data_IF_205078978936
#
_entry.id   IF_205078978936
#
_cell.length_a   1.000
_cell.length_b   1.000
_cell.length_c   1.000
_cell.angle_alpha   90.00
_cell.angle_beta   90.00
_cell.angle_gamma   90.00
#
_symmetry.space_group_name_H-M   'P 1'
#
loop_
_entity.id
_entity.type
_entity.pdbx_description
1 polymer ?
#
# COMPACT_ATOMS: atom_id res chain seq x y z
N UNK A 1 18.46 -5.30 -18.19
CA UNK A 1 17.15 -5.44 -18.53
C UNK A 1 16.54 -5.63 -20.02
N UNK A 2 15.67 -6.46 -20.60
CA UNK A 2 15.20 -6.23 -22.14
C UNK A 2 14.11 -4.95 -22.15
N UNK A 3 13.96 -4.13 -22.99
CA UNK A 3 13.05 -3.16 -23.23
C UNK A 3 11.68 -2.91 -22.69
N UNK A 4 11.05 -4.66 -22.96
CA UNK A 4 10.19 -5.06 -22.81
C UNK A 4 9.93 -5.16 -21.64
N UNK A 5 10.45 -5.87 -20.66
CA UNK A 5 10.71 -5.94 -19.03
C UNK A 5 10.90 -4.46 -18.28
N UNK A 6 10.94 -3.37 -19.08
CA UNK A 6 11.45 -1.61 -18.39
C UNK A 6 9.42 -1.74 -18.54
N UNK A 7 9.24 -1.38 -19.91
CA UNK A 7 8.14 -1.13 -20.24
C UNK A 7 6.92 -1.64 -19.53
N UNK A 8 6.48 -3.17 -18.87
CA UNK A 8 5.77 -3.74 -18.67
C UNK A 8 6.07 -3.49 -17.16
N UNK A 9 7.29 -3.16 -16.47
CA UNK A 9 7.07 -2.54 -15.14
C UNK A 9 6.75 -1.69 -14.77
N UNK A 10 6.91 -0.13 -15.44
CA UNK A 10 6.33 1.45 -15.64
C UNK A 10 4.91 1.09 -15.68
N UNK A 11 4.23 0.38 -16.79
CA UNK A 11 2.98 0.08 -17.00
C UNK A 11 2.24 -0.14 -15.60
N UNK A 12 2.67 -1.32 -15.00
CA UNK A 12 2.19 -2.24 -13.97
C UNK A 12 2.64 -1.05 -12.60
N UNK A 13 2.99 -0.79 -12.62
CA UNK A 13 3.64 0.39 -11.38
C UNK A 13 2.49 1.52 -11.38
N UNK A 14 1.69 1.97 -12.67
CA UNK A 14 0.95 3.36 -13.07
C UNK A 14 -0.46 2.62 -12.02
N UNK A 15 -0.93 1.81 -12.03
CA UNK A 15 -2.08 1.36 -11.54
C UNK A 15 -1.75 1.79 -9.79
N UNK A 16 -0.62 1.02 -9.18
CA UNK A 16 -0.56 1.29 -7.83
C UNK A 16 -0.45 2.36 -7.48
N UNK A 17 0.50 3.22 -8.18
CA UNK A 17 0.44 5.01 -8.02
C UNK A 17 -0.99 5.58 -7.56
N UNK A 18 -1.95 5.18 -8.51
CA UNK A 18 -3.43 5.65 -8.30
C UNK A 18 -3.65 5.28 -7.29
N UNK A 19 -3.82 3.39 -6.97
CA UNK A 19 -4.04 2.83 -6.06
C UNK A 19 -4.03 4.02 -4.55
N UNK A 20 -2.78 4.15 -4.30
CA UNK A 20 -2.26 4.51 -2.73
C UNK A 20 -2.75 6.31 -3.18
N UNK A 21 -3.17 6.90 -4.04
CA UNK A 21 -3.37 7.93 -4.47
C UNK A 21 -4.48 8.15 -3.70
N UNK A 22 -5.55 7.45 -4.34
CA UNK A 22 -6.71 7.16 -4.13
C UNK A 22 -7.29 6.76 -2.86
N UNK A 23 -6.53 5.89 -2.69
CA UNK A 23 -6.77 5.03 -1.04
C UNK A 23 -6.12 6.08 0.54
N UNK A 24 -5.31 6.82 -0.03
CA UNK A 24 -4.69 7.62 0.72
C UNK A 24 -5.34 9.00 1.02
N UNK A 25 -5.69 9.58 -0.20
CA UNK A 25 -6.33 10.80 -0.41
C UNK A 25 -7.81 10.83 0.60
N UNK A 26 -8.34 9.65 0.66
CA UNK A 26 -9.44 9.60 1.32
C UNK A 26 -8.89 9.49 3.25
N UNK A 27 -8.09 9.60 3.68
CA UNK A 27 -7.15 9.84 5.34
C UNK A 27 -6.77 11.37 4.95
N UNK A 28 -6.39 12.10 4.07
CA UNK A 28 -6.27 13.33 4.51
C UNK A 28 -7.94 14.19 4.19
N UNK A 29 -8.52 13.71 4.03
CA UNK A 29 -10.05 14.55 3.93
C UNK A 29 -10.87 13.93 4.62
N UNK A 30 -10.71 13.00 5.94
CA UNK A 30 -11.53 12.38 6.62
C UNK A 30 -12.60 13.17 7.41
N UNK A 31 -11.73 14.63 8.07
CA UNK A 31 -12.62 15.29 9.11
C UNK A 31 -13.54 16.33 8.00
N UNK A 32 -13.13 16.70 6.65
CA UNK A 32 -14.05 16.71 5.34
C UNK A 32 -15.44 16.18 5.05
N UNK A 33 -14.89 14.95 5.28
CA UNK A 33 -16.03 14.11 4.91
C UNK A 33 -17.07 13.13 6.21
N UNK A 34 -16.82 13.69 7.43
CA UNK A 34 -17.58 13.40 8.84
C UNK A 34 -18.23 14.62 8.35
N UNK A 35 -17.69 15.84 7.92
CA UNK A 35 -19.12 16.76 8.02
C UNK A 35 -19.86 16.93 6.92
N UNK A 36 -19.37 16.20 5.66
CA UNK A 36 -20.10 16.16 4.11
C UNK A 36 -21.31 15.28 4.06
N UNK A 37 -20.93 13.79 4.37
CA UNK A 37 -21.29 12.76 4.33
C UNK A 37 -22.35 12.33 5.66
N UNK A 38 -21.93 12.84 6.72
CA UNK A 38 -22.58 11.88 7.96
C UNK A 38 -23.43 13.20 8.70
N UNK A 39 -24.94 12.68 9.59
CA UNK A 39 -25.34 13.61 10.08
C UNK A 39 -24.54 14.86 10.63
N UNK A 40 -25.26 16.43 10.95
CA UNK A 40 -24.46 17.34 11.63
C UNK A 40 -24.95 16.92 12.80
N UNK A 41 -25.54 16.81 13.64
CA UNK A 41 -25.98 16.79 14.97
C UNK A 41 -24.69 16.18 15.96
N UNK A 42 -24.78 15.17 15.25
CA UNK A 42 -23.28 14.41 16.15
C UNK A 42 -21.68 14.22 15.51
N UNK A 43 -20.93 14.89 15.69
CA UNK A 43 -19.66 14.94 15.19
C UNK A 43 -18.80 13.52 16.13
N UNK A 44 -18.48 13.39 16.88
CA UNK A 44 -18.40 11.60 17.36
C UNK A 44 -18.88 10.75 16.62
N UNK A 45 -20.01 10.50 16.09
CA UNK A 45 -20.87 9.25 15.24
C UNK A 45 -20.20 9.83 14.07
N UNK A 46 -20.24 11.02 13.40
CA UNK A 46 -19.98 11.15 12.14
C UNK A 46 -18.07 10.67 12.12
N UNK A 47 -17.20 11.29 12.98
CA UNK A 47 -15.99 10.49 12.59
C UNK A 47 -15.96 8.90 12.63
N UNK A 48 -16.98 8.32 13.74
CA UNK A 48 -16.41 7.12 14.04
C UNK A 48 -16.67 6.32 12.58
N UNK A 49 -18.23 7.25 12.01
CA UNK A 49 -18.71 6.61 10.80
C UNK A 49 -17.71 6.64 9.29
N UNK A 50 -17.10 7.57 9.09
CA UNK A 50 -15.88 7.65 8.29
C UNK A 50 -14.62 6.54 8.95
N UNK A 51 -13.43 6.74 9.73
CA UNK A 51 -13.39 5.66 10.24
C UNK A 51 -13.93 4.06 9.91
N UNK A 52 -15.25 3.99 9.93
CA UNK A 52 -15.71 2.35 9.55
C UNK A 52 -15.74 1.98 7.95
N UNK A 53 -16.40 3.86 7.55
CA UNK A 53 -16.06 3.12 6.01
C UNK A 53 -14.81 3.30 5.60
N UNK A 54 -13.57 3.70 5.87
CA UNK A 54 -12.56 3.49 5.76
C UNK A 54 -11.90 2.08 6.13
N UNK A 55 -12.20 1.36 7.00
CA UNK A 55 -12.16 0.16 7.44
C UNK A 55 -13.00 -1.01 6.46
N UNK A 56 -14.40 -0.56 6.36
CA UNK A 56 -15.08 -1.18 5.55
C UNK A 56 -14.32 -1.50 3.85
N UNK A 57 -13.49 -0.85 3.91
CA UNK A 57 -12.80 -0.84 2.31
C UNK A 57 -11.84 -1.68 2.83
N UNK A 58 -10.95 -1.85 3.91
CA UNK A 58 -9.58 -2.77 4.00
C UNK A 58 -10.30 -4.35 4.19
N UNK A 59 -11.14 -4.42 4.85
CA UNK A 59 -12.40 -5.46 5.07
C UNK A 59 -12.79 -6.34 3.81
N UNK A 60 -13.01 -5.46 2.87
CA UNK A 60 -13.24 -5.58 1.51
C UNK A 60 -12.24 -6.07 0.57
N UNK A 61 -10.92 -5.91 0.68
CA UNK A 61 -9.77 -6.46 0.56
C UNK A 61 -9.51 -8.08 -0.11
N UNK A 62 -9.31 -8.84 0.62
CA UNK A 62 -9.62 -10.33 1.43
C UNK A 62 -10.43 -10.83 0.55
N UNK A 63 -12.04 -10.54 0.11
CA UNK A 63 -12.56 -11.13 -0.73
C UNK A 63 -12.03 -11.09 -2.16
N UNK A 64 -11.71 -9.36 -2.37
CA UNK A 64 -11.39 -8.81 -3.43
C UNK A 64 -10.11 -10.01 -4.29
N UNK A 65 -9.28 -10.55 -3.14
CA UNK A 65 -7.96 -10.84 -3.45
C UNK A 65 -8.88 -12.38 -3.79
N UNK A 66 -9.58 -12.70 -2.95
CA UNK A 66 -9.71 -14.36 -2.99
C UNK A 66 -10.26 -14.49 -4.52
N UNK A 67 -11.05 -13.75 -5.06
CA UNK A 67 -11.91 -13.41 -6.60
C UNK A 67 -11.03 -12.99 -7.57
N UNK A 68 -10.33 -11.99 -7.43
CA UNK A 68 -9.46 -11.78 -8.19
C UNK A 68 -7.79 -12.13 -8.72
N UNK A 69 -7.52 -12.79 -7.56
CA UNK A 69 -6.03 -13.85 -8.13
C UNK A 69 -6.58 -14.98 -8.25
N UNK A 70 -7.38 -15.58 -8.08
CA UNK A 70 -8.33 -16.80 -8.54
C UNK A 70 -8.48 -16.83 -10.28
N UNK A 71 -9.27 -15.89 -10.34
CA UNK A 71 -8.84 -15.37 -12.16
C UNK A 71 -7.64 -15.11 -12.78
N UNK A 72 -6.53 -14.91 -11.80
CA UNK A 72 -6.01 -13.84 -12.27
C UNK A 72 -4.70 -15.26 -12.33
N UNK A 73 -4.97 -16.33 -12.00
CA UNK A 73 -3.98 -17.86 -11.73
C UNK A 73 -4.75 -18.63 -12.55
N UNK A 74 -6.12 -18.70 -12.88
CA UNK A 74 -7.03 -19.45 -13.80
C UNK A 74 -6.90 -19.02 -15.22
N UNK A 75 -7.12 -17.79 -15.29
CA UNK A 75 -7.25 -17.10 -16.90
C UNK A 75 -6.10 -16.26 -17.35
N UNK A 76 -5.40 -15.66 -16.84
CA UNK A 76 -4.25 -14.91 -16.96
C UNK A 76 -4.15 -13.97 -15.84
N UNK A 77 -3.25 -13.10 -15.66
CA UNK A 77 -2.40 -11.86 -15.46
C UNK A 77 -3.46 -10.56 -15.44
N UNK A 78 -3.13 -10.60 -16.89
CA UNK A 78 -3.18 -9.53 -17.47
C UNK A 78 -4.68 -8.56 -17.63
N UNK A 79 -5.40 -9.56 -17.89
CA UNK A 79 -7.33 -9.55 -17.32
C UNK A 79 -7.62 -9.28 -16.26
N UNK A 80 -7.29 -9.63 -15.13
CA UNK A 80 -7.62 -8.86 -13.65
C UNK A 80 -7.02 -7.75 -13.34
N UNK A 81 -5.72 -7.37 -13.95
CA UNK A 81 -5.20 -6.25 -14.10
C UNK A 81 -5.96 -5.09 -14.84
N UNK A 82 -6.58 -5.66 -15.95
CA UNK A 82 -7.49 -4.64 -16.60
C UNK A 82 -9.22 -3.87 -15.73
N UNK A 83 -9.82 -5.43 -15.69
CA UNK A 83 -10.73 -5.25 -14.69
C UNK A 83 -10.81 -4.61 -13.55
N UNK A 84 -9.61 -4.95 -12.17
CA UNK A 84 -9.46 -3.95 -11.21
C UNK A 84 -9.11 -2.90 -11.30
N UNK A 85 -8.68 -2.27 -12.18
CA UNK A 85 -8.63 -0.64 -12.27
C UNK A 85 -9.89 -0.14 -12.68
N UNK A 86 -10.71 -0.39 -14.20
CA UNK A 86 -12.03 -0.20 -14.10
C UNK A 86 -12.75 -0.26 -12.42
N UNK A 87 -12.81 -1.17 -12.07
CA UNK A 87 -12.85 -1.01 -10.53
C UNK A 87 -12.41 -0.27 -9.73
N UNK A 88 -11.65 0.56 -9.78
CA UNK A 88 -11.11 1.63 -9.19
C UNK A 88 -11.52 3.17 -9.63
N UNK A 89 -11.65 3.40 -11.14
CA UNK A 89 -12.10 4.47 -11.61
C UNK A 89 -13.28 4.95 -11.03
N UNK A 90 -14.29 3.68 -11.13
CA UNK A 90 -15.25 4.35 -10.97
C UNK A 90 -16.14 4.84 -9.74
N UNK A 91 -15.39 4.11 -8.45
CA UNK A 91 -15.63 4.68 -6.91
C UNK A 91 -14.65 6.04 -7.39
N UNK A 92 -13.79 6.75 -7.99
CA UNK A 92 -12.76 7.42 -8.06
C UNK A 92 -14.14 8.72 -7.85
N UNK A 93 -14.49 8.59 -9.44
CA UNK A 93 -15.90 9.22 -9.82
C UNK A 93 -17.25 9.41 -8.98
N UNK A 94 -17.62 8.50 -8.31
CA UNK A 94 -18.45 8.58 -7.57
C UNK A 94 -18.35 9.36 -6.49
N UNK A 95 -17.01 9.27 -5.55
CA UNK A 95 -16.38 10.10 -4.95
C UNK A 95 -16.70 11.27 -4.97
N UNK A 96 -16.32 12.16 -6.09
CA UNK A 96 -16.19 13.26 -6.53
C UNK A 96 -17.86 13.88 -6.63
N UNK A 97 -18.43 13.11 -6.92
CA UNK A 97 -20.17 13.21 -7.51
C UNK A 97 -20.66 13.04 -6.82
N UNK A 98 -20.73 12.50 -5.30
CA UNK A 98 -21.48 11.93 -4.49
C UNK A 98 -22.49 13.45 -4.07
N UNK A 99 -23.66 13.66 -3.86
CA UNK A 99 -23.99 15.03 -3.03
C UNK A 99 -23.66 14.43 -1.43
N UNK A 100 -24.21 15.65 -0.74
CA UNK A 100 -23.74 15.76 0.50
C UNK A 100 -24.98 15.18 1.59
N UNK A 101 -24.82 14.70 2.81
CA UNK A 101 -25.50 14.48 3.30
C UNK A 101 -27.31 15.24 3.42
N UNK A 102 -26.69 16.85 3.53
CA UNK A 102 -27.64 17.64 3.65
C UNK A 102 -28.62 17.66 2.73
N UNK A 103 -28.22 17.28 1.21
CA UNK A 103 -29.22 16.70 -0.29
C UNK A 103 -29.85 15.86 -0.30
N UNK A 104 -29.23 14.13 0.25
CA UNK A 104 -30.10 12.54 -0.44
C UNK A 104 -29.96 11.98 1.65
N UNK A 105 -29.48 12.92 2.19
CA UNK A 105 -29.73 12.27 3.80
C UNK A 105 -29.02 11.03 3.91
N UNK A 106 -29.50 9.71 4.37
CA UNK A 106 -29.01 8.70 4.99
C UNK A 106 -28.08 8.34 3.55
N UNK A 107 -28.73 8.53 2.51
CA UNK A 107 -28.22 7.68 1.04
C UNK A 107 -26.22 8.09 0.81
N UNK A 108 -26.42 9.56 1.31
CA UNK A 108 -25.15 9.62 1.24
C UNK A 108 -23.85 8.93 2.14
N UNK A 109 -24.22 8.96 3.17
CA UNK A 109 -23.28 7.83 4.15
C UNK A 109 -23.44 6.74 3.29
N UNK A 110 -25.00 5.94 3.00
CA UNK A 110 -24.83 4.47 2.66
C UNK A 110 -23.51 4.64 1.32
N UNK A 111 -24.08 5.44 0.40
CA UNK A 111 -23.46 5.45 -1.09
C UNK A 111 -21.66 5.43 -0.61
N UNK A 112 -21.61 6.36 0.70
CA UNK A 112 -19.76 6.60 0.69
C UNK A 112 -19.26 5.12 1.05
N UNK A 113 -19.83 4.35 2.15
CA UNK A 113 -19.29 3.31 2.72
C UNK A 113 -19.87 1.81 1.38
N UNK A 114 -20.30 2.22 0.52
CA UNK A 114 -20.38 1.45 -0.62
C UNK A 114 -19.28 1.57 -1.75
N UNK A 115 -18.97 2.64 -1.93
CA UNK A 115 -17.87 3.02 -2.83
C UNK A 115 -16.78 2.72 -1.72
N UNK A 116 -16.31 2.95 -1.19
CA UNK A 116 -15.27 2.18 -0.22
C UNK A 116 -15.60 0.82 -0.01
N UNK A 117 -16.12 -0.30 -0.03
CA UNK A 117 -16.41 -1.50 -0.71
C UNK A 117 -16.08 -1.75 -1.81
N UNK A 118 -16.23 -1.19 -2.79
CA UNK A 118 -15.92 -1.63 -3.95
C UNK A 118 -13.97 -0.69 -4.15
N UNK A 119 -14.02 -0.03 -4.03
CA UNK A 119 -12.27 0.42 -4.19
C UNK A 119 -11.57 -0.64 -3.13
N UNK A 120 -12.10 -1.07 -2.01
CA UNK A 120 -11.28 -2.26 -1.54
C UNK A 120 -11.56 -3.64 -2.22
N UNK A 121 -13.27 -4.00 -2.56
CA UNK A 121 -12.26 -5.72 -3.75
C UNK A 121 -11.32 -5.15 -4.70
N UNK A 122 -11.34 -4.22 -5.17
CA UNK A 122 -10.25 -3.66 -6.27
C UNK A 122 -9.11 -3.87 -6.12
N UNK A 123 -8.91 -2.98 -4.93
CA UNK A 123 -7.34 -3.00 -4.22
C UNK A 123 -6.81 -4.48 -4.35
N UNK A 124 -7.74 -5.00 -3.30
CA UNK A 124 -7.24 -6.60 -3.46
C UNK A 124 -6.36 -7.37 -4.03
N UNK A 125 -6.67 -6.81 -5.39
CA UNK A 125 -5.36 -7.66 -6.11
C UNK A 125 -4.56 -7.11 -6.73
N UNK A 126 -4.98 -5.80 -7.05
CA UNK A 126 -4.26 -5.08 -7.71
C UNK A 126 -2.84 -4.43 -7.32
N UNK A 127 -2.38 -4.62 -6.17
CA UNK A 127 -0.84 -4.28 -5.36
C UNK A 127 -0.11 -5.78 -5.72
N UNK A 128 -1.04 -6.93 -5.42
CA UNK A 128 -0.25 -8.08 -5.21
C UNK A 128 0.17 -9.24 -6.38
N UNK A 129 -0.87 -7.99 -7.20
CA UNK A 129 -0.88 -8.93 -9.05
C UNK A 129 0.43 -7.76 -9.85
N UNK A 130 0.42 -6.67 -9.46
CA UNK A 130 1.65 -5.93 -9.88
C UNK A 130 2.98 -6.78 -9.29
N UNK A 131 3.03 -7.16 -8.11
CA UNK A 131 3.99 -7.54 -7.66
C UNK A 131 4.83 -9.28 -8.48
N UNK A 132 3.42 -9.69 -8.43
CA UNK A 132 3.39 -11.22 -9.07
C UNK A 132 3.67 -10.83 -10.53
N UNK A 133 2.71 -9.97 -11.48
CA UNK A 133 3.22 -9.61 -12.79
C UNK A 133 4.63 -9.13 -12.90
N UNK A 134 5.45 -8.19 -12.16
CA UNK A 134 6.54 -7.85 -12.48
C UNK A 134 8.19 -8.92 -11.92
N UNK A 135 7.66 -9.72 -11.15
CA UNK A 135 8.50 -10.40 -10.92
C UNK A 135 8.73 -11.76 -11.75
N UNK A 136 7.37 -12.09 -12.73
CA UNK A 136 7.52 -12.81 -13.80
C UNK A 136 7.89 -12.27 -15.06
N UNK A 137 8.05 -11.12 -15.07
CA UNK A 137 8.66 -10.72 -16.52
C UNK A 137 10.13 -10.12 -16.52
N UNK A 138 10.62 -10.02 -15.51
CA UNK A 138 11.92 -9.36 -15.13
C UNK A 138 13.01 -10.83 -14.69
N UNK A 139 14.28 -10.86 -14.99
CA UNK A 139 14.88 -12.16 -15.07
C UNK A 139 15.65 -11.24 -13.33
N UNK A 140 15.77 -12.74 -12.40
CA UNK A 140 16.60 -12.73 -11.46
C UNK A 140 17.54 -11.84 -11.26
N UNK A 141 18.17 -12.05 -11.81
CA UNK A 141 19.45 -10.75 -11.64
C UNK A 141 18.73 -9.17 -11.39
N UNK A 142 17.75 -8.62 -11.96
CA UNK A 142 17.24 -7.17 -12.25
C UNK A 142 15.79 -7.13 -11.26
N UNK A 143 15.04 -8.56 -10.56
CA UNK A 143 14.25 -8.76 -9.92
C UNK A 143 14.16 -8.13 -8.44
N UNK A 144 14.84 -7.60 -7.90
CA UNK A 144 15.35 -7.11 -6.45
C UNK A 144 14.96 -5.32 -7.20
N UNK A 145 15.92 -5.04 -8.08
CA UNK A 145 15.78 -3.65 -8.63
C UNK A 145 14.41 -3.19 -9.05
N UNK A 146 13.61 -4.14 -9.49
CA UNK A 146 12.79 -3.95 -10.28
C UNK A 146 11.31 -3.95 -9.51
N UNK A 147 11.10 -4.76 -8.34
CA UNK A 147 10.42 -4.67 -7.23
C UNK A 147 10.05 -3.49 -6.09
N UNK A 148 11.77 -3.23 -6.00
CA UNK A 148 12.12 -1.91 -5.12
C UNK A 148 11.72 -0.67 -6.19
N UNK A 149 12.06 -0.63 -7.30
CA UNK A 149 11.37 0.55 -8.24
C UNK A 149 9.50 0.44 -8.18
N UNK A 150 9.01 -0.68 -8.28
CA UNK A 150 7.58 -1.06 -7.81
C UNK A 150 7.17 -0.24 -6.12
N UNK A 151 7.94 -0.99 -5.15
CA UNK A 151 7.68 -0.41 -3.71
C UNK A 151 8.01 1.13 -3.96
N UNK A 152 8.88 1.78 -4.82
CA UNK A 152 8.89 3.45 -4.80
C UNK A 152 8.06 4.03 -5.26
N UNK A 153 7.77 3.48 -6.37
CA UNK A 153 5.93 4.18 -7.03
C UNK A 153 4.81 3.84 -6.24
N UNK A 154 4.71 2.94 -5.87
CA UNK A 154 3.16 2.79 -5.12
C UNK A 154 3.92 3.78 -3.63
N UNK A 155 4.73 3.88 -3.15
CA UNK A 155 4.85 5.23 -2.05
C UNK A 155 4.49 6.77 -3.02
N UNK A 156 5.26 6.90 -3.94
CA UNK A 156 5.16 8.15 -4.65
C UNK A 156 3.66 8.26 -4.93
N UNK A 157 2.40 7.18 -5.17
CA UNK A 157 1.35 7.89 -5.26
C UNK A 157 0.79 8.45 -4.16
N UNK A 158 0.99 7.97 -3.08
CA UNK A 158 1.00 8.31 -1.61
C UNK A 158 1.97 10.20 -1.34
N UNK A 159 2.82 10.39 -2.02
CA UNK A 159 3.34 11.39 -2.34
C UNK A 159 2.44 12.58 -2.96
N UNK A 160 1.76 12.19 -4.13
CA UNK A 160 1.05 13.18 -4.86
C UNK A 160 -0.39 13.04 -4.52
N UNK A 161 -0.75 12.20 -3.18
CA UNK A 161 -2.04 12.59 -2.47
C UNK A 161 -1.77 13.21 -1.56
N UNK A 162 -0.71 13.99 -0.73
CA UNK A 162 0.38 14.87 -0.02
C UNK A 162 0.29 16.21 -0.27
N UNK A 163 0.79 15.72 -1.69
CA UNK A 163 0.78 17.38 -2.17
C UNK A 163 -0.07 18.10 -3.04
N UNK A 164 -1.04 16.89 -3.38
CA UNK A 164 -2.43 17.46 -3.85
C UNK A 164 -3.45 18.28 -2.33
N UNK A 165 -3.76 16.98 -1.53
CA UNK A 165 -4.20 17.78 0.22
C UNK A 165 -3.49 18.78 0.18
N UNK A 166 -1.98 19.22 0.38
CA UNK A 166 -1.48 20.26 0.44
C UNK A 166 -2.09 21.70 -0.10
N UNK A 167 -1.79 21.36 -1.44
CA UNK A 167 -2.05 22.31 -2.62
C UNK A 167 -3.53 22.69 -2.12
N UNK A 168 -4.31 22.09 -2.21
CA UNK A 168 -6.17 22.54 -1.81
C UNK A 168 -5.95 23.13 -0.61
N UNK A 169 -5.14 22.89 0.59
CA UNK A 169 -4.83 23.36 1.69
C UNK A 169 -5.05 25.19 1.78
N UNK A 170 -3.54 24.94 1.13
CA UNK A 170 -2.90 26.55 0.82
C UNK A 170 -3.80 27.45 -0.34
N UNK A 171 -4.57 26.70 -1.33
CA UNK A 171 -5.59 27.88 -1.78
C UNK A 171 -6.68 28.32 -1.67
N UNK A 172 -7.16 27.31 -0.77
CA UNK A 172 -8.56 27.17 -0.48
C UNK A 172 -8.90 27.38 0.89
N UNK A 173 -9.92 27.97 1.31
CA UNK A 173 -10.46 28.09 2.64
C UNK A 173 -11.01 26.81 3.14
N UNK A 174 -11.31 26.45 4.43
CA UNK A 174 -11.97 25.61 5.07
C UNK A 174 -13.53 25.31 4.30
N UNK A 175 -14.45 26.28 4.02
CA UNK A 175 -15.27 26.53 3.91
C UNK A 175 -15.26 26.08 2.32
N UNK A 176 -14.54 26.58 1.44
CA UNK A 176 -14.17 26.10 0.10
C UNK A 176 -14.31 24.64 -0.22
N UNK A 177 -13.11 24.36 0.94
CA UNK A 177 -12.80 22.65 0.74
C UNK A 177 -13.96 21.97 1.31
N UNK A 178 -14.64 21.71 2.09
CA UNK A 178 -16.09 21.53 2.13
C UNK A 178 -17.27 21.56 1.57
N UNK A 179 -17.40 22.64 0.64
CA UNK A 179 -18.08 22.79 -0.28
C UNK A 179 -18.15 22.23 -1.73
N UNK A 180 -16.64 22.25 -2.08
CA UNK A 180 -16.61 21.92 -3.40
C UNK A 180 -15.29 21.32 -3.63
N UNK A 181 -14.36 21.82 -3.36
CA UNK A 181 -12.81 21.87 -3.29
C UNK A 181 -12.03 20.21 -3.29
N UNK A 182 -12.44 19.64 -1.95
CA UNK A 182 -12.30 18.18 -1.82
C UNK A 182 -12.35 17.08 -3.03
N UNK A 183 -13.56 17.55 -3.71
CA UNK A 183 -13.73 16.72 -4.91
C UNK A 183 -12.44 17.40 -6.11
N UNK A 184 -12.11 17.95 -6.03
CA UNK A 184 -10.87 17.83 -7.08
C UNK A 184 -9.83 16.83 -7.51
N UNK A 185 -9.44 16.49 -6.17
CA UNK A 185 -8.57 15.41 -6.12
C UNK A 185 -8.92 14.37 -6.88
N UNK A 186 -10.02 13.36 -6.29
CA UNK A 186 -11.24 12.39 -6.39
C UNK A 186 -11.22 12.94 -8.22
N UNK A 187 -11.26 13.90 -8.71
CA UNK A 187 -11.68 14.10 -10.66
C UNK A 187 -10.06 13.56 -10.69
N UNK A 188 -9.39 14.17 -10.50
CA UNK A 188 -8.03 13.88 -10.79
C UNK A 188 -7.60 12.18 -10.89
N UNK A 189 -8.15 11.81 -9.76
CA UNK A 189 -7.91 10.40 -9.49
C UNK A 189 -8.41 9.27 -10.73
N UNK A 190 -9.43 10.05 -10.44
CA UNK A 190 -10.22 8.97 -11.69
C UNK A 190 -9.72 9.60 -13.39
N UNK A 191 -9.39 10.83 -13.91
CA UNK A 191 -8.96 11.02 -15.22
C UNK A 191 -7.80 10.01 -14.80
N UNK A 192 -6.66 9.89 -14.14
CA UNK A 192 -5.05 9.29 -14.23
C UNK A 192 -5.75 8.27 -14.42
N UNK A 193 -6.54 7.02 -13.72
CA UNK A 193 -7.22 6.02 -13.93
C UNK A 193 -7.68 5.74 -14.73
N UNK A 194 -8.09 6.68 -15.83
CA UNK A 194 -8.89 6.14 -17.28
C UNK A 194 -7.38 6.21 -18.03
N UNK A 195 -6.29 7.14 -17.70
CA UNK A 195 -4.97 7.15 -18.36
C UNK A 195 -3.88 5.71 -18.15
N UNK A 196 -4.38 5.34 -16.92
CA UNK A 196 -2.92 4.10 -16.42
C UNK A 196 -4.27 3.27 -17.50
N UNK A 197 -5.50 2.91 -17.28
CA UNK A 197 -6.40 1.98 -17.70
C UNK A 197 -5.98 1.98 -19.36
N UNK A 198 -6.06 3.11 -19.67
CA UNK A 198 -5.57 3.10 -21.31
C UNK A 198 -4.41 2.24 -21.67
N UNK A 199 -2.69 2.79 -20.86
CA UNK A 199 -1.73 1.85 -20.86
C UNK A 199 -1.75 0.76 -20.65
N UNK A 200 -2.62 0.45 -19.61
CA UNK A 200 -2.84 -0.90 -19.54
C UNK A 200 -3.48 -1.91 -20.66
N UNK A 201 -3.83 -1.61 -21.08
CA UNK A 201 -4.42 -2.36 -22.55
C UNK A 201 -2.89 -3.24 -23.45
N UNK A 202 -1.76 -2.55 -23.04
CA UNK A 202 -0.79 -2.75 -23.90
C UNK A 202 0.07 -3.54 -23.10
N UNK A 203 -0.51 -3.85 -21.72
CA UNK A 203 0.25 -5.15 -21.83
C UNK A 203 0.27 -6.36 -21.90
N UNK A 204 1.34 -7.04 -21.98
CA UNK A 204 1.34 -8.37 -22.52
C UNK A 204 1.00 -9.44 -21.27
N UNK A 205 0.36 -10.60 -21.59
CA UNK A 205 0.45 -12.10 -20.48
C UNK A 205 1.96 -12.38 -20.22
N UNK A 206 2.08 -12.54 -18.93
CA UNK A 206 3.29 -13.22 -17.99
C UNK A 206 3.94 -14.37 -18.85
N UNK A 207 5.01 -14.58 -19.12
CA UNK A 207 5.66 -15.32 -19.73
C UNK A 207 5.28 -16.85 -18.97
N UNK A 208 5.61 -16.51 -17.63
CA UNK A 208 5.31 -17.76 -16.76
C UNK A 208 3.95 -18.24 -16.87
N UNK A 209 2.98 -17.90 -16.70
CA UNK A 209 1.25 -17.76 -17.29
C UNK A 209 1.46 -18.80 -18.51
N UNK A 210 2.16 -18.39 -19.64
CA UNK A 210 1.95 -18.64 -20.59
C UNK A 210 2.67 -20.26 -20.64
N UNK A 211 3.86 -20.46 -20.06
CA UNK A 211 4.21 -21.79 -19.54
C UNK A 211 3.58 -22.66 -19.46
N UNK A 212 3.17 -21.98 -17.66
CA UNK A 212 2.00 -23.17 -16.86
C UNK A 212 0.49 -23.60 -17.63
N UNK A 213 0.29 -22.68 -18.81
CA UNK A 213 -1.03 -23.27 -19.50
C UNK A 213 -0.10 -24.00 -20.72
N UNK A 214 0.63 -23.86 -21.58
CA UNK A 214 1.25 -24.59 -22.25
C UNK A 214 1.59 -26.16 -21.58
N UNK A 215 2.40 -26.23 -20.59
CA UNK A 215 2.59 -27.34 -19.88
C UNK A 215 1.20 -27.82 -18.93
N UNK A 216 0.06 -27.57 -19.00
CA UNK A 216 -1.01 -27.88 -18.63
C UNK A 216 -1.14 -28.23 -16.73
N UNK A 217 -0.04 -26.91 -16.08
CA UNK A 217 -0.06 -27.15 -14.88
C UNK A 217 -1.08 -26.18 -14.04
N UNK A 218 -1.57 -25.46 -14.86
CA UNK A 218 -2.59 -24.72 -13.93
C UNK A 218 -3.77 -25.40 -13.00
N UNK A 219 -3.73 -24.86 -11.46
CA UNK A 219 -4.85 -25.76 -10.60
C UNK A 219 -5.71 -25.02 -11.15
N UNK A 220 -7.10 -25.91 -10.39
CA UNK A 220 -7.83 -25.55 -10.59
C UNK A 220 -8.59 -24.65 -9.42
N UNK A 221 -8.12 -25.09 -8.13
CA UNK A 221 -8.32 -24.19 -6.97
C UNK A 221 -7.11 -23.60 -6.75
N UNK A 222 -6.24 -23.13 -6.90
CA UNK A 222 -5.08 -22.42 -6.65
C UNK A 222 -4.94 -21.84 -5.01
N UNK A 223 -5.89 -20.87 -4.74
CA UNK A 223 -6.06 -20.75 -2.96
C UNK A 223 -5.98 -21.85 -2.08
N UNK A 224 -6.83 -22.83 -2.27
CA UNK A 224 -6.86 -24.10 -1.21
C UNK A 224 -5.74 -25.20 -1.59
N UNK A 225 -4.72 -25.21 -2.85
CA UNK A 225 -3.85 -25.72 -2.56
C UNK A 225 -2.57 -24.77 -2.01
N UNK A 226 -2.86 -23.56 -2.21
CA UNK A 226 -1.76 -22.85 -0.62
C UNK A 226 -1.76 -22.55 0.31
N UNK A 227 -3.37 -22.70 0.66
CA UNK A 227 -3.43 -22.92 2.27
C UNK A 227 -3.49 -24.44 2.34
N UNK A 228 -3.15 -24.99 2.14
CA UNK A 228 -3.05 -26.69 2.20
C UNK A 228 -1.70 -26.67 2.46
N UNK A 229 -1.14 -26.39 1.67
CA UNK A 229 0.90 -26.67 1.41
C UNK A 229 1.56 -25.86 1.41
N UNK A 230 1.39 -24.47 1.60
CA UNK A 230 2.37 -23.24 1.86
C UNK A 230 2.11 -22.00 3.06
N UNK A 231 1.83 -23.11 4.20
CA UNK A 231 1.79 -22.79 5.39
C UNK A 231 3.11 -21.44 5.73
N UNK A 232 4.03 -22.02 5.19
CA UNK A 232 5.21 -21.47 5.89
C UNK A 232 5.36 -19.70 5.51
N UNK A 233 5.44 -19.78 3.58
CA UNK A 233 5.08 -18.81 2.73
C UNK A 233 4.05 -17.92 3.13
N UNK A 234 2.85 -17.89 3.85
CA UNK A 234 1.85 -17.28 4.47
C UNK A 234 2.18 -16.55 5.24
N UNK A 235 3.17 -17.46 6.65
CA UNK A 235 3.77 -16.10 7.65
C UNK A 235 5.06 -15.14 7.09
N UNK A 236 5.46 -16.16 6.17
CA UNK A 236 5.97 -14.37 5.60
C UNK A 236 5.52 -13.11 4.83
N UNK A 237 4.09 -14.03 4.15
CA UNK A 237 3.11 -12.75 4.26
C UNK A 237 2.97 -12.01 4.97
N UNK A 238 2.36 -12.35 6.39
CA UNK A 238 1.73 -11.86 7.70
C UNK A 238 2.78 -10.67 8.29
N UNK A 239 4.27 -11.37 8.40
CA UNK A 239 5.52 -10.78 8.60
C UNK A 239 5.48 -8.81 8.03
N UNK A 240 5.82 -9.68 6.44
CA UNK A 240 5.70 -8.37 5.52
C UNK A 240 4.82 -7.99 6.02
N UNK A 241 3.59 -8.18 5.36
CA UNK A 241 2.38 -7.24 6.13
C UNK A 241 2.50 -6.06 7.09
N UNK A 242 3.04 -6.78 8.47
CA UNK A 242 3.47 -5.75 9.43
C UNK A 242 4.64 -4.73 9.21
N UNK A 243 5.65 -5.36 7.87
CA UNK A 243 6.46 -4.15 8.24
C UNK A 243 5.64 -3.41 6.82
N UNK A 244 4.79 -3.35 6.11
CA UNK A 244 4.75 -2.82 5.38
C UNK A 244 3.19 -1.45 5.94
N UNK A 245 2.72 -2.43 7.02
CA UNK A 245 1.84 -1.85 7.82
C UNK A 245 2.68 -0.20 8.52
N UNK A 246 4.04 -0.52 9.38
CA UNK A 246 4.70 -0.07 10.06
C UNK A 246 5.39 1.26 8.98
N UNK A 247 4.94 0.99 7.40
CA UNK A 247 5.58 2.09 6.72
C UNK A 247 4.26 3.16 6.51
N UNK A 248 3.34 2.51 6.86
CA UNK A 248 2.09 3.54 6.60
C UNK A 248 2.15 4.54 8.17
N UNK A 249 1.99 3.93 9.24
CA UNK A 249 2.44 4.07 10.38
C UNK A 249 2.76 5.51 10.39
N UNK A 250 4.15 5.06 10.18
CA UNK A 250 5.32 5.85 10.12
C UNK A 250 5.43 7.34 9.41
N UNK A 251 4.29 7.40 8.54
CA UNK A 251 4.34 8.34 7.45
C UNK A 251 2.58 9.09 7.68
N UNK A 252 1.63 8.46 7.93
CA UNK A 252 0.42 8.87 8.60
C UNK A 252 0.66 9.31 10.16
N UNK A 253 0.64 7.97 10.84
CA UNK A 253 0.18 8.29 12.40
C UNK A 253 1.27 8.84 13.17
N UNK A 254 2.58 8.70 12.81
CA UNK A 254 3.48 9.56 13.94
C UNK A 254 3.56 10.92 13.84
N UNK A 255 3.12 11.21 12.53
CA UNK A 255 3.78 13.25 12.28
C UNK A 255 2.39 13.49 12.67
N UNK A 256 1.10 12.72 13.10
CA UNK A 256 -0.19 13.56 14.37
C UNK A 256 1.16 13.79 15.28
N UNK A 257 1.57 13.05 16.37
CA UNK A 257 2.06 13.65 17.13
C UNK A 257 3.38 14.46 17.39
N UNK A 258 3.63 15.43 15.98
CA UNK A 258 4.72 16.19 15.99
C UNK A 258 4.15 17.70 16.72
N UNK A 259 2.82 17.80 17.58
CA UNK A 259 2.31 18.83 18.03
C UNK A 259 3.43 19.66 19.15
N UNK A 260 4.26 18.48 19.54
CA UNK A 260 5.02 19.49 20.33
C UNK A 260 6.80 19.80 19.83
N UNK A 261 6.56 19.50 18.79
CA UNK A 261 7.85 20.06 17.39
C UNK A 261 7.48 20.93 16.86
N UNK A 262 5.71 21.19 16.09
CA UNK A 262 5.70 21.97 14.95
C UNK A 262 3.96 22.48 15.61
N UNK A 263 3.87 23.47 15.73
CA UNK A 263 2.43 24.30 15.63
C UNK A 263 1.33 24.62 14.31
N UNK A 264 1.93 24.12 13.38
CA UNK A 264 1.73 24.53 12.20
C UNK A 264 1.11 23.37 11.07
N UNK A 265 -0.22 22.96 10.40
CA UNK A 265 -0.85 22.03 10.15
C UNK A 265 0.16 22.34 8.60
N UNK A 266 0.62 22.76 7.91
CA UNK A 266 0.98 23.51 6.77
C UNK A 266 2.49 22.46 6.69
N UNK A 267 3.00 22.66 7.75
CA UNK A 267 4.45 22.65 8.56
C UNK A 267 4.16 21.07 8.65
N UNK A 268 3.49 20.23 9.18
CA UNK A 268 3.08 19.11 9.24
C UNK A 268 3.28 18.48 8.60
N UNK A 269 2.04 18.99 7.28
CA UNK A 269 2.17 18.15 5.86
C UNK A 269 3.55 18.50 4.87
N UNK A 270 3.83 19.49 5.25
CA UNK A 270 5.36 19.60 4.49
C UNK A 270 6.57 18.51 4.86
N UNK A 271 6.86 18.10 6.52
CA UNK A 271 7.47 17.38 6.24
C UNK A 271 6.96 15.84 5.84
N UNK A 272 5.98 15.53 6.41
CA UNK A 272 5.31 14.68 6.40
C UNK A 272 5.67 14.15 4.81
N UNK A 273 5.44 14.90 3.88
CA UNK A 273 5.79 14.56 2.57
C UNK A 273 7.64 14.52 2.15
N UNK A 274 8.32 15.82 3.08
CA UNK A 274 10.07 15.02 2.54
C UNK A 274 9.82 13.57 3.50
N UNK A 275 9.13 13.07 4.78
CA UNK A 275 9.39 11.44 4.81
C UNK A 275 9.32 10.54 3.99
N UNK A 276 7.77 10.81 2.94
CA UNK A 276 7.79 10.45 1.78
C UNK A 276 9.06 10.05 0.99
N UNK A 277 9.13 11.24 0.53
CA UNK A 277 10.53 11.29 -0.18
C UNK A 277 11.51 10.69 0.14
N UNK A 278 11.46 10.40 1.47
CA UNK A 278 12.56 9.90 2.11
C UNK A 278 12.45 8.21 1.83
N UNK A 279 11.36 7.88 2.14
CA UNK A 279 10.84 6.66 1.59
C UNK A 279 11.30 5.60 0.59
N UNK A 280 11.03 6.98 -0.75
CA UNK A 280 10.52 6.16 -1.72
C UNK A 280 12.11 6.27 -2.41
N UNK A 281 12.98 7.03 -1.59
CA UNK A 281 14.60 6.75 -2.19
C UNK A 281 14.58 6.16 -1.72
N UNK A 282 14.68 5.46 -0.03
CA UNK A 282 15.07 4.33 -0.07
C UNK A 282 14.65 3.19 -0.26
N UNK A 283 13.84 2.86 -0.39
CA UNK A 283 13.03 1.76 -1.47
C UNK A 283 13.83 1.43 -2.72
N UNK A 284 14.06 2.19 -3.64
CA UNK A 284 14.63 2.43 -4.72
C UNK A 284 15.67 1.79 -4.48
N UNK A 285 16.99 2.74 -3.50
CA UNK A 285 18.02 2.61 -3.58
C UNK A 285 18.12 1.16 -2.89
N UNK A 286 17.60 0.83 -1.62
CA UNK A 286 17.49 -0.72 -1.00
C UNK A 286 17.29 -1.63 -1.64
N UNK A 287 16.26 -1.42 -2.69
CA UNK A 287 16.25 -2.65 -4.06
C UNK A 287 17.28 -2.67 -5.12
N UNK A 288 17.90 -1.63 -5.43
CA UNK A 288 18.78 -1.43 -6.47
C UNK A 288 20.09 -2.23 -5.71
N UNK A 289 20.80 -1.86 -4.61
CA UNK A 289 22.01 -2.50 -3.59
C UNK A 289 21.45 -3.76 -3.32
N UNK A 290 20.15 -4.21 -3.19
CA UNK A 290 19.73 -6.03 -3.28
C UNK A 290 20.07 -6.67 -4.31
N UNK A 291 19.89 -6.14 -5.58
CA UNK A 291 20.31 -6.84 -6.87
C UNK A 291 22.16 -6.39 -6.96
N UNK A 292 22.98 -6.00 -6.36
CA UNK A 292 24.04 -6.33 -6.18
C UNK A 292 24.70 -6.85 -5.56
N UNK A 293 24.44 -6.88 -4.39
CA UNK A 293 24.97 -7.11 -2.82
C UNK A 293 23.87 -8.23 -2.26
N UNK A 294 22.66 -8.62 -2.73
CA UNK A 294 22.20 -9.85 -2.50
C UNK A 294 21.07 -9.66 -1.31
N UNK A 295 19.69 -9.94 -1.40
CA UNK A 295 18.32 -9.64 -0.70
C UNK A 295 18.75 -9.55 0.64
N UNK A 296 19.35 -10.89 1.27
CA UNK A 296 19.30 -10.97 2.48
C UNK A 296 20.30 -9.97 2.97
N UNK A 297 21.42 -9.73 2.92
CA UNK A 297 22.34 -9.16 3.24
C UNK A 297 21.97 -7.42 3.03
N UNK A 298 21.46 -7.37 2.67
CA UNK A 298 20.61 -5.77 2.49
C UNK A 298 19.86 -5.14 3.57
N UNK A 299 18.83 -6.28 3.35
CA UNK A 299 17.48 -6.30 4.42
C UNK A 299 17.86 -6.34 6.10
N UNK A 300 18.89 -7.32 6.14
CA UNK A 300 19.41 -7.31 7.39
C UNK A 300 20.22 -6.30 8.04
N UNK A 301 20.41 -5.48 7.19
CA UNK A 301 21.66 -3.79 7.42
C UNK A 301 20.69 -3.05 7.32
N UNK A 302 20.10 -2.72 6.60
CA UNK A 302 18.74 -1.57 6.81
C UNK A 302 17.71 -2.36 7.72
N UNK A 303 17.24 -3.06 8.24
CA UNK A 303 16.62 -3.87 9.20
C UNK A 303 17.13 -2.96 10.80
N UNK A 304 18.52 -3.06 10.91
CA UNK A 304 19.38 -2.75 12.23
C UNK A 304 19.31 -1.53 11.91
N UNK A 305 19.55 -0.95 10.69
CA UNK A 305 19.81 1.03 11.23
C UNK A 305 18.01 1.16 11.34
N UNK A 306 17.19 0.77 10.95
CA UNK A 306 15.76 1.39 10.92
C UNK A 306 15.21 1.03 12.59
N UNK A 307 15.70 0.05 13.39
CA UNK A 307 15.54 -0.11 14.51
C UNK A 307 16.45 0.95 15.48
N UNK A 308 17.90 1.50 14.96
CA UNK A 308 18.28 2.33 15.39
C UNK A 308 17.74 3.99 15.27
N UNK A 309 17.79 4.26 14.35
CA UNK A 309 16.88 5.90 13.75
C UNK A 309 15.99 5.87 14.69
N UNK A 310 14.74 4.63 14.72
CA UNK A 310 13.63 4.22 15.34
C UNK A 310 13.71 4.63 16.50
N UNK A 311 14.72 3.89 17.10
CA UNK A 311 15.07 4.06 18.63
C UNK A 311 15.08 5.42 19.26
N UNK A 312 16.30 6.18 17.53
CA UNK A 312 16.79 7.26 18.62
C UNK A 312 15.20 8.38 18.48
N UNK A 313 14.39 8.37 17.90
CA UNK A 313 13.27 9.29 17.87
C UNK A 313 12.44 9.15 19.56
N UNK A 314 12.51 7.86 20.26
CA UNK A 314 12.18 7.73 21.75
C UNK A 314 12.75 8.61 22.50
N UNK A 315 13.81 8.84 22.10
CA UNK A 315 14.74 10.23 22.92
C UNK A 315 14.26 11.62 23.25
N UNK A 316 13.83 12.39 22.11
CA UNK A 316 12.79 13.09 22.53
C UNK A 316 14.04 14.16 22.46
N UNK A 317 14.97 14.31 21.48
CA UNK A 317 16.67 15.34 21.33
C UNK A 317 16.33 16.65 20.16
N UNK A 318 16.51 17.40 20.54
CA UNK A 318 17.02 18.67 18.98
C UNK A 318 16.82 18.18 17.44
N UNK A 319 17.29 16.67 17.65
CA UNK A 319 17.34 15.84 16.48
C UNK A 319 16.28 15.43 15.72
N UNK A 320 15.45 15.31 16.83
CA UNK A 320 14.31 15.16 16.70
C UNK A 320 13.95 14.63 14.99
N UNK A 321 13.84 15.51 14.36
CA UNK A 321 12.90 15.46 12.88
C UNK A 321 14.00 14.90 11.78
N UNK A 322 15.48 15.25 12.45
CA UNK A 322 16.54 14.12 11.53
C UNK A 322 16.77 12.67 11.54
N UNK A 323 16.16 12.25 12.79
CA UNK A 323 16.13 10.93 13.30
C UNK A 323 14.90 9.93 12.47
N UNK A 324 13.84 11.22 12.19
CA UNK A 324 12.59 10.66 11.20
C UNK A 324 12.93 10.15 10.11
N UNK A 325 13.60 11.25 9.51
CA UNK A 325 13.80 11.83 8.21
C UNK A 325 15.17 10.23 7.96
N UNK A 326 15.55 9.92 8.67
CA UNK A 326 16.67 8.69 8.13
C UNK A 326 15.46 7.53 8.71
N UNK A 327 15.12 7.29 9.62
CA UNK A 327 14.20 5.76 9.95
C UNK A 327 12.88 5.97 8.91
N UNK A 328 12.74 7.04 8.06
CA UNK A 328 11.64 7.19 7.31
C UNK A 328 12.73 6.32 5.75
N UNK A 329 14.21 7.22 5.97
CA UNK A 329 14.80 6.36 4.88
C UNK A 329 15.05 4.94 4.59
N UNK A 330 15.40 4.37 5.24
CA UNK A 330 15.82 3.14 6.45
C UNK A 330 14.33 1.99 6.23
N UNK A 331 13.00 2.80 6.64
CA UNK A 331 11.52 2.61 6.09
C UNK A 331 11.71 1.85 4.78
N UNK A 332 12.62 2.25 3.64
CA UNK A 332 13.12 1.94 1.98
C UNK A 332 13.05 -0.23 2.67
N UNK A 333 13.25 -0.30 3.58
CA UNK A 333 12.81 -2.11 3.95
C UNK A 333 11.38 -3.10 3.76
N UNK A 334 10.41 -1.77 3.23
CA UNK A 334 9.44 -2.16 2.90
C UNK A 334 9.52 -2.82 1.33
N UNK A 335 10.70 -2.75 0.92
CA UNK A 335 10.55 -2.85 -0.87
C UNK A 335 11.12 -4.62 -0.74
N UNK A 336 11.64 -4.99 0.38
CA UNK A 336 11.52 -6.50 0.64
C UNK A 336 10.24 -6.99 0.75
N UNK A 337 9.45 -6.65 0.97
CA UNK A 337 8.06 -7.14 0.57
C UNK A 337 7.66 -8.15 -0.16
N UNK A 338 7.40 -7.43 -1.47
CA UNK A 338 7.52 -8.04 -2.86
C UNK A 338 8.42 -9.12 -3.02
N UNK A 339 9.65 -8.84 -2.81
CA UNK A 339 10.79 -9.73 -2.92
C UNK A 339 10.93 -10.86 -2.53
N UNK A 340 10.59 -10.83 -0.63
CA UNK A 340 10.08 -12.55 -0.30
C UNK A 340 9.36 -12.59 -0.51
N UNK A 341 7.92 -11.80 -0.67
CA UNK A 341 6.78 -12.83 -0.71
C UNK A 341 6.48 -13.26 -1.90
N UNK A 342 6.97 -12.90 -3.52
CA UNK A 342 7.32 -13.39 -4.48
C UNK A 342 8.20 -14.70 -4.63
N UNK A 343 9.13 -14.65 -4.02
CA UNK A 343 10.20 -15.38 -3.73
C UNK A 343 9.53 -17.19 -2.98
N UNK A 344 8.78 -17.02 -2.34
CA UNK A 344 8.58 -18.16 -1.35
C UNK A 344 7.16 -19.04 -2.31
N UNK A 345 6.46 -19.11 -3.17
CA UNK A 345 5.38 -19.63 -3.82
C UNK A 345 5.90 -19.65 -4.94
N UNK A 346 5.11 -20.96 -5.17
CA UNK A 346 4.92 -21.87 -6.50
C UNK A 346 4.35 -20.77 -7.84
N UNK A 347 4.86 -20.75 -8.75
CA UNK A 347 4.21 -19.93 -9.91
C UNK A 347 2.83 -20.34 -10.10
N UNK A 348 1.94 -21.50 -10.21
CA UNK A 348 0.88 -21.79 -10.00
C UNK A 348 -0.05 -21.37 -9.15
N UNK A 349 0.60 -20.98 -7.93
CA UNK A 349 -0.66 -20.38 -6.69
C UNK A 349 -0.29 -19.13 -6.45
N UNK A 350 1.09 -19.00 -6.78
CA UNK A 350 1.95 -17.69 -6.44
C UNK A 350 0.55 -16.36 -6.06
N UNK A 351 0.09 -15.91 -7.28
CA UNK A 351 -0.98 -14.71 -7.11
C UNK A 351 -2.04 -15.09 -6.31
N UNK A 352 -2.55 -16.15 -6.27
CA UNK A 352 -3.67 -16.67 -4.98
C UNK A 352 -3.02 -16.46 -3.30
N UNK A 353 -1.80 -17.38 -3.69
CA UNK A 353 -1.62 -17.22 -2.46
C UNK A 353 -1.20 -16.16 -1.46
N UNK A 354 -0.06 -15.28 -2.46
CA UNK A 354 0.39 -13.75 -1.90
C UNK A 354 -0.87 -13.21 -1.78
N UNK A 355 -1.50 -13.05 -2.57
CA UNK A 355 -2.99 -12.06 -2.51
C UNK A 355 -3.83 -12.61 -1.46
N UNK A 356 -4.05 -13.29 -1.19
CA UNK A 356 -5.17 -13.49 0.40
C UNK A 356 -4.41 -13.53 1.07
N UNK A 357 -3.38 -13.98 1.45
CA UNK A 357 -2.35 -14.07 2.81
C UNK A 357 -2.10 -12.56 3.03
N UNK A 358 -1.45 -11.68 2.17
CA UNK A 358 -1.16 -9.94 2.23
C UNK A 358 -2.12 -9.74 2.71
N UNK A 359 -3.42 -9.87 2.12
CA UNK A 359 -4.53 -9.36 2.40
C UNK A 359 -5.38 -9.11 3.27
N UNK A 360 -5.34 -10.18 3.78
CA UNK A 360 -5.85 -10.50 5.12
C UNK A 360 -5.00 -10.38 6.25
N UNK A 361 -3.75 -10.40 6.01
CA UNK A 361 -2.95 -9.51 7.22
C UNK A 361 -3.12 -8.14 7.06
N UNK A 362 -2.67 -7.69 6.09
CA UNK A 362 -2.41 -6.44 6.00
C UNK A 362 -3.88 -5.83 6.52
N UNK A 363 -4.80 -5.69 6.21
CA UNK A 363 -6.30 -5.65 6.62
C UNK A 363 -6.30 -5.40 8.34
N UNK A 364 -6.16 -6.72 8.68
CA UNK A 364 -6.03 -6.70 9.93
C UNK A 364 -4.82 -5.94 11.04
N UNK A 365 -3.42 -6.13 10.54
CA UNK A 365 -2.40 -5.34 11.22
C UNK A 365 -2.72 -3.69 10.86
N UNK A 366 -2.88 -3.25 9.80
CA UNK A 366 -3.35 -1.84 9.43
C UNK A 366 -3.97 -1.19 10.35
N UNK A 367 -5.65 -1.71 10.60
CA UNK A 367 -6.65 -1.50 11.54
C UNK A 367 -6.28 -0.94 12.92
N UNK A 368 -5.76 -2.61 13.76
CA UNK A 368 -4.94 -2.24 14.80
C UNK A 368 -3.77 -1.18 15.36
N UNK A 369 -3.21 -1.17 14.06
CA UNK A 369 -1.56 -0.31 14.04
C UNK A 369 -2.25 1.20 14.69
N UNK A 370 -2.75 2.05 14.52
CA UNK A 370 -3.37 2.86 14.92
C UNK A 370 -3.56 3.28 16.84
N UNK A 371 -4.33 2.34 16.92
CA UNK A 371 -4.36 1.77 18.48
C UNK A 371 -3.66 1.62 18.87
N UNK A 372 -2.42 0.87 18.67
CA UNK A 372 -1.43 0.75 18.86
C UNK A 372 -0.46 1.77 19.37
N UNK A 373 -0.11 2.71 18.14
CA UNK A 373 1.15 3.51 18.68
C UNK A 373 0.28 4.68 19.37
N UNK A 374 -1.21 4.87 19.51
CA UNK A 374 -1.74 5.88 20.27
C UNK A 374 -1.31 5.30 21.62
N UNK A 375 -1.43 4.17 21.81
CA UNK A 375 -0.96 3.72 23.44
C UNK A 375 0.70 4.06 23.56
N UNK A 376 1.46 3.43 22.93
CA UNK A 376 3.12 3.72 23.10
C UNK A 376 3.56 4.62 22.53
N UNK A 377 2.97 6.27 22.00
CA UNK A 377 3.53 6.92 21.58
C UNK A 377 4.70 7.66 22.25
N UNK A 378 4.18 8.15 23.53
CA UNK A 378 5.27 8.74 24.53
C UNK A 378 5.94 7.94 24.96
N UNK A 379 6.32 6.77 25.29
CA UNK A 379 7.30 6.11 26.01
C UNK A 379 8.10 5.08 25.58
N UNK A 380 7.10 3.88 24.53
CA UNK A 380 7.68 2.69 23.78
C UNK A 380 7.71 3.05 22.46
N UNK A 381 7.83 4.19 21.51
CA UNK A 381 7.24 3.97 20.35
C UNK A 381 8.78 3.75 19.61
N UNK A 382 10.16 4.01 20.58
CA UNK A 382 11.28 2.83 19.51
C UNK A 382 11.60 1.73 19.80
N UNK A 383 10.64 0.89 20.69
CA UNK A 383 10.51 -0.60 20.89
C UNK A 383 9.43 -1.24 19.93
N UNK A 384 8.59 -0.06 19.24
CA UNK A 384 7.82 -0.68 17.76
C UNK A 384 8.72 -0.48 16.50
N UNK A 385 9.82 0.32 16.26
CA UNK A 385 10.73 0.05 15.58
C UNK A 385 11.53 -0.84 15.38
N UNK A 386 12.14 -1.42 16.92
CA UNK A 386 12.96 -2.68 17.04
C UNK A 386 11.49 -3.60 16.78
N UNK A 387 10.90 -4.01 17.43
CA UNK A 387 9.86 -5.32 17.08
C UNK A 387 9.42 -5.38 15.35
N UNK A 388 9.39 -4.17 15.00
CA UNK A 388 9.27 -4.12 13.13
C UNK A 388 10.48 -4.93 12.79
N UNK A 389 12.13 -4.47 12.74
CA UNK A 389 12.78 -5.23 12.76
C UNK A 389 13.18 -5.99 12.86
N UNK A 390 12.86 -6.50 14.26
CA UNK A 390 13.30 -7.71 14.52
C UNK A 390 12.20 -8.70 13.69
N UNK A 391 10.91 -8.55 13.49
CA UNK A 391 9.98 -9.05 12.25
C UNK A 391 11.03 -9.71 10.83
N UNK A 392 10.93 -8.24 9.95
CA UNK A 392 12.07 -8.80 9.47
C UNK A 392 13.09 -9.41 9.75
N UNK A 393 13.67 -9.64 10.26
CA UNK A 393 15.05 -10.46 10.87
C UNK A 393 14.86 -11.75 10.78
N UNK A 394 13.68 -11.89 11.57
CA UNK A 394 12.73 -13.45 11.53
C UNK A 394 12.56 -13.59 9.98
N UNK A 395 11.68 -12.86 9.22
CA UNK A 395 11.00 -13.34 7.52
C UNK A 395 12.64 -13.23 6.79
N UNK A 396 13.80 -12.84 6.46
CA UNK A 396 15.17 -13.63 6.47
C UNK A 396 15.26 -14.52 6.41
N UNK A 397 14.95 -14.92 7.91
CA UNK A 397 15.68 -16.57 8.27
C UNK A 397 14.44 -17.42 7.42
N UNK A 398 13.21 -17.06 7.95
CA UNK A 398 11.88 -17.59 7.16
C UNK A 398 12.56 -18.48 5.43
N UNK A 399 12.86 -17.07 5.09
CA UNK A 399 12.56 -17.29 3.47
C UNK A 399 14.04 -18.23 3.23
N UNK A 400 14.99 -18.03 3.80
CA UNK A 400 16.19 -18.71 3.49
C UNK A 400 15.54 -20.11 3.73
N UNK A 401 15.58 -20.04 4.79
CA UNK A 401 14.88 -22.06 5.08
C UNK A 401 14.29 -22.26 4.16
N UNK A 402 13.15 -21.50 3.75
CA UNK A 402 12.08 -22.14 2.91
C UNK A 402 13.09 -22.68 1.53
N UNK A 403 14.29 -21.78 0.74
CA UNK A 403 14.56 -21.55 -0.22
C UNK A 403 15.43 -22.88 -0.34
N UNK A 404 15.84 -23.19 0.89
CA UNK A 404 17.31 -24.66 1.05
C UNK A 404 16.16 -25.36 1.61
N UNK A 405 14.75 -25.69 1.10
CA UNK A 405 13.55 -27.21 1.15
C UNK A 405 13.83 -27.28 -0.41
N UNK A 406 13.54 -26.15 -1.20
CA UNK A 406 12.96 -26.29 -2.45
C UNK A 406 14.65 -26.52 -3.07
#
# INVERSE_FOLDING_TARGET
MKTKAIKNTIFASLGGILEFYDFVLFVFFTSVFAQVFFPPDDAFWANVGVWTSFGAGYLARPFGAMVFAHFGDVKGRKNVFYISMLMMILPSFALAFLPSYESIGLFATISLFLIRIVQGLAVGAEISGAWVFVSEFVSEKYKSLALGFISATLTFGLLLAGLVSLWINVNFSTEEIKDYAFRLPFILGGVFGILACFLRTKLNETPEFERLKKNQELLKFPLIEALKTHKLPMLVCVLMSFILSSGLATLTIIPKHFDMFMGDEVQKLLYSNFAIVAVILGSFIQGALASFFGNFKICIIFSILFACFGFALSLYDENFLLYYLLACFMQGIISFAPIFMTAVFKSSLRFSGLSFAYNVSYALIVYITPFVIDQIYDHYLGYYFILVALASLFCVFLVKKIQERV
#
